data_IF_614956097081
#
_entry.id   IF_614956097081
#
_cell.length_a   1.000
_cell.length_b   1.000
_cell.length_c   1.000
_cell.angle_alpha   90.00
_cell.angle_beta   90.00
_cell.angle_gamma   90.00
#
_symmetry.space_group_name_H-M   'P 1'
#
loop_
_entity.id
_entity.type
_entity.pdbx_description
1 polymer ?
#
# COMPACT_ATOMS: atom_id res chain seq x y z
N UNK A 1 4.94 -13.43 -26.20
CA UNK A 1 4.09 -12.97 -25.23
C UNK A 1 3.93 -13.47 -23.87
N UNK A 2 3.09 -14.46 -24.11
CA UNK A 2 2.82 -15.60 -23.27
C UNK A 2 3.82 -15.80 -21.87
N UNK A 3 5.25 -16.10 -22.65
CA UNK A 3 6.50 -16.87 -22.45
C UNK A 3 7.50 -15.51 -21.61
N UNK A 4 7.60 -14.38 -21.99
CA UNK A 4 7.68 -12.98 -21.37
C UNK A 4 6.99 -12.85 -20.00
N UNK A 5 5.88 -12.61 -19.85
CA UNK A 5 4.94 -12.55 -19.25
C UNK A 5 4.66 -13.81 -18.19
N UNK A 6 5.05 -14.61 -18.58
CA UNK A 6 5.41 -16.06 -17.36
C UNK A 6 6.80 -15.39 -16.60
N UNK A 7 7.73 -15.42 -17.38
CA UNK A 7 9.24 -14.86 -16.69
C UNK A 7 9.57 -13.79 -16.10
N UNK A 8 8.38 -12.95 -16.39
CA UNK A 8 8.58 -11.77 -15.47
C UNK A 8 8.12 -11.76 -14.15
N UNK A 9 6.63 -12.57 -14.11
CA UNK A 9 5.88 -12.71 -12.77
C UNK A 9 6.50 -14.10 -12.05
N UNK A 10 7.02 -14.68 -12.54
CA UNK A 10 7.60 -15.76 -11.34
C UNK A 10 9.12 -15.08 -10.42
N UNK A 11 9.41 -14.11 -10.95
CA UNK A 11 11.05 -13.52 -10.02
C UNK A 11 9.86 -12.78 -9.00
N UNK A 12 8.80 -11.82 -9.49
CA UNK A 12 8.16 -10.96 -8.62
C UNK A 12 7.40 -11.71 -7.64
N UNK A 13 6.53 -12.89 -8.06
CA UNK A 13 5.79 -13.88 -6.98
C UNK A 13 7.55 -14.25 -5.77
N UNK A 14 8.14 -14.06 -6.03
CA UNK A 14 9.22 -14.93 -5.43
C UNK A 14 9.78 -14.05 -4.22
N UNK A 15 10.18 -12.55 -5.16
CA UNK A 15 10.38 -11.59 -3.96
C UNK A 15 9.15 -10.99 -3.14
N UNK A 16 8.25 -10.50 -3.76
CA UNK A 16 6.70 -10.76 -3.10
C UNK A 16 6.89 -11.93 -1.81
N UNK A 17 6.77 -13.16 -2.06
CA UNK A 17 6.81 -14.32 -1.15
C UNK A 17 7.96 -14.10 0.21
N UNK A 18 9.00 -13.83 -0.01
CA UNK A 18 10.19 -13.98 0.48
C UNK A 18 9.80 -12.32 1.26
N UNK A 19 10.09 -11.35 0.93
CA UNK A 19 9.84 -10.39 1.49
C UNK A 19 8.41 -10.21 2.43
N UNK A 20 7.61 -10.90 2.35
CA UNK A 20 6.26 -10.76 3.33
C UNK A 20 6.56 -12.17 4.48
N UNK A 21 7.96 -13.29 4.08
CA UNK A 21 7.79 -13.90 5.10
C UNK A 21 9.01 -13.14 6.32
N UNK A 22 9.39 -12.68 5.87
CA UNK A 22 10.33 -11.50 6.51
C UNK A 22 10.00 -10.77 7.20
N UNK A 23 8.89 -9.67 6.48
CA UNK A 23 8.76 -8.52 7.05
C UNK A 23 7.54 -9.06 8.23
N UNK A 24 6.54 -9.82 7.90
CA UNK A 24 5.25 -10.55 8.71
C UNK A 24 5.45 -10.47 9.68
N UNK A 25 6.51 -12.26 9.61
CA UNK A 25 6.73 -12.34 11.23
C UNK A 25 7.61 -11.46 12.03
N UNK A 26 8.72 -10.27 11.45
CA UNK A 26 9.72 -9.37 12.17
C UNK A 26 9.09 -8.70 12.50
N UNK A 27 7.46 -7.95 12.34
CA UNK A 27 7.06 -6.96 12.61
C UNK A 27 5.68 -7.29 13.61
N UNK A 28 5.44 -8.96 13.73
CA UNK A 28 4.18 -9.70 14.56
C UNK A 28 3.23 -9.21 14.23
N UNK A 29 2.73 -8.79 12.73
CA UNK A 29 1.67 -8.68 12.43
C UNK A 29 0.45 -9.86 12.92
N UNK A 30 -0.68 -9.98 12.32
CA UNK A 30 -2.19 -10.96 12.95
C UNK A 30 -1.34 -12.37 12.57
N UNK A 31 -1.09 -13.32 13.55
CA UNK A 31 -1.21 -14.45 13.54
C UNK A 31 -1.92 -15.69 12.63
N UNK A 32 -2.64 -15.09 11.51
CA UNK A 32 -4.19 -16.21 11.25
C UNK A 32 -3.39 -16.24 9.59
N UNK A 33 -3.60 -17.10 8.68
CA UNK A 33 -2.97 -17.50 7.65
C UNK A 33 -3.89 -16.48 6.58
N UNK A 34 -4.99 -16.57 6.62
CA UNK A 34 -5.88 -15.38 5.34
C UNK A 34 -5.55 -14.05 5.75
N UNK A 35 -5.12 -13.57 6.79
CA UNK A 35 -4.21 -12.22 6.94
C UNK A 35 -2.78 -11.89 6.20
N UNK A 36 -2.04 -13.25 6.29
CA UNK A 36 -0.78 -13.63 5.96
C UNK A 36 -0.82 -13.69 4.36
N UNK A 37 -1.52 -14.09 3.46
CA UNK A 37 -1.91 -14.26 2.27
C UNK A 37 -2.37 -12.80 1.61
N UNK A 38 -3.55 -12.15 2.12
CA UNK A 38 -3.74 -10.79 1.87
C UNK A 38 -2.76 -9.75 1.84
N UNK A 39 -1.71 -10.10 3.01
CA UNK A 39 -0.90 -9.14 3.05
C UNK A 39 0.42 -9.40 1.70
N UNK A 40 0.45 -10.36 1.45
CA UNK A 40 1.00 -11.41 0.15
C UNK A 40 0.91 -10.65 -1.16
N UNK A 41 -0.42 -10.58 -1.01
CA UNK A 41 -1.63 -10.43 -2.63
C UNK A 41 -1.41 -8.75 -2.84
N UNK A 42 -1.73 -8.26 -1.82
CA UNK A 42 -1.35 -6.27 -1.71
C UNK A 42 0.05 -6.17 -1.90
N UNK A 43 1.36 -6.86 -1.41
CA UNK A 43 2.99 -6.85 -1.77
C UNK A 43 2.72 -7.04 -3.21
N UNK A 44 2.39 -8.00 -3.63
CA UNK A 44 2.58 -8.61 -5.53
C UNK A 44 1.97 -7.66 -6.44
N UNK A 45 1.08 -7.00 -5.57
CA UNK A 45 0.23 -5.87 -6.64
C UNK A 45 0.47 -4.95 -6.56
N UNK A 46 1.52 -4.52 -5.72
CA UNK A 46 2.52 -3.01 -5.13
C UNK A 46 3.56 -3.04 -6.76
N UNK A 47 4.37 -4.41 -6.29
CA UNK A 47 5.40 -4.65 -7.34
C UNK A 47 4.88 -4.64 -8.65
N UNK A 48 3.98 -5.18 -9.34
CA UNK A 48 3.50 -5.38 -10.67
C UNK A 48 2.93 -4.06 -10.83
N UNK A 49 2.56 -3.17 -9.94
CA UNK A 49 2.82 -1.76 -10.04
C UNK A 49 3.63 -0.83 -10.53
N UNK A 50 4.21 -0.76 -9.64
CA UNK A 50 5.65 -0.60 -10.00
C UNK A 50 6.61 -0.75 -10.78
N UNK A 51 6.72 -1.85 -11.21
CA UNK A 51 6.89 -2.46 -12.61
C UNK A 51 6.56 -1.93 -13.81
N UNK A 52 4.97 -1.76 -13.78
CA UNK A 52 4.55 -1.08 -15.25
C UNK A 52 4.67 0.24 -15.17
N UNK A 53 5.08 1.09 -13.76
CA UNK A 53 5.16 2.49 -13.88
C UNK A 53 6.77 2.68 -14.42
N UNK A 54 7.92 1.66 -13.83
CA UNK A 54 9.01 1.61 -14.28
C UNK A 54 8.92 1.47 -15.85
N UNK A 55 8.42 0.36 -16.47
CA UNK A 55 8.18 0.40 -17.86
C UNK A 55 8.20 1.37 -18.60
N UNK A 56 6.77 2.18 -18.33
CA UNK A 56 6.00 3.23 -18.71
C UNK A 56 7.55 4.34 -19.20
N UNK A 57 8.02 4.90 -18.12
CA UNK A 57 9.33 5.81 -18.15
C UNK A 57 10.09 5.47 -18.57
N UNK A 58 10.41 3.94 -18.89
CA UNK A 58 11.92 4.02 -19.52
C UNK A 58 11.46 4.04 -20.95
N UNK A 59 10.71 3.89 -21.53
CA UNK A 59 9.20 3.53 -22.78
C UNK A 59 9.41 5.11 -23.44
N UNK A 60 9.43 6.48 -22.39
CA UNK A 60 9.41 7.65 -22.63
C UNK A 60 10.88 7.93 -22.54
N UNK A 61 11.65 7.57 -22.01
CA UNK A 61 13.09 8.53 -21.81
C UNK A 61 14.04 7.45 -22.36
N UNK A 62 15.04 7.72 -23.20
CA UNK A 62 15.98 6.81 -23.75
C UNK A 62 16.94 6.86 -22.77
N UNK A 63 17.60 7.79 -22.04
CA UNK A 63 18.46 8.07 -20.90
C UNK A 63 17.72 7.51 -19.85
N UNK A 64 18.48 6.24 -19.18
CA UNK A 64 18.55 5.49 -17.95
C UNK A 64 18.48 6.43 -17.10
N UNK A 65 19.21 7.34 -16.69
CA UNK A 65 19.75 8.08 -15.18
C UNK A 65 17.89 9.02 -15.10
N UNK A 66 17.42 9.47 -16.35
CA UNK A 66 16.29 10.45 -16.54
C UNK A 66 15.29 9.49 -16.12
N UNK A 67 15.29 8.36 -16.37
CA UNK A 67 13.75 7.17 -15.94
C UNK A 67 14.21 7.30 -14.62
N UNK A 68 15.20 6.54 -14.05
CA UNK A 68 15.57 6.40 -12.65
C UNK A 68 14.85 7.32 -11.97
N UNK A 69 15.30 8.66 -12.37
CA UNK A 69 15.15 9.61 -11.46
C UNK A 69 13.79 9.96 -11.50
N UNK A 70 12.85 10.12 -12.62
CA UNK A 70 11.23 9.82 -12.84
C UNK A 70 10.65 9.01 -11.74
N UNK A 71 11.38 7.96 -11.91
CA UNK A 71 10.59 6.57 -11.18
C UNK A 71 10.65 6.85 -9.80
N UNK A 72 11.76 7.49 -9.50
CA UNK A 72 12.55 8.36 -8.04
C UNK A 72 11.34 9.00 -6.65
N UNK A 73 10.74 10.13 -8.07
CA UNK A 73 9.98 11.37 -7.85
C UNK A 73 8.85 10.66 -7.84
N UNK A 74 8.20 10.26 -9.03
CA UNK A 74 7.29 9.53 -8.95
C UNK A 74 6.51 8.94 -7.35
N UNK A 75 7.35 7.58 -7.22
CA UNK A 75 7.36 6.74 -6.29
C UNK A 75 7.23 8.00 -4.73
N UNK A 76 8.38 8.78 -4.68
CA UNK A 76 8.33 9.92 -3.61
C UNK A 76 6.79 10.59 -3.47
N UNK A 77 6.43 10.83 -4.35
CA UNK A 77 5.41 11.99 -4.60
C UNK A 77 3.86 10.85 -4.11
N UNK A 78 3.78 10.01 -4.61
CA UNK A 78 2.90 8.47 -4.20
C UNK A 78 2.89 8.27 -2.50
N UNK A 79 4.22 7.99 -1.93
CA UNK A 79 4.33 8.04 -0.86
C UNK A 79 3.92 9.27 0.09
N UNK A 80 3.80 10.06 -0.34
CA UNK A 80 3.37 11.56 0.40
C UNK A 80 2.18 11.73 0.13
N UNK A 81 1.46 11.43 -0.64
CA UNK A 81 -0.23 11.28 -0.75
C UNK A 81 -0.80 9.93 -0.43
N UNK A 82 -0.36 9.19 -0.35
CA UNK A 82 -1.28 7.52 -0.41
C UNK A 82 -1.73 7.21 1.13
N UNK A 83 -1.19 8.05 2.36
CA UNK A 83 -2.37 8.02 3.38
C UNK A 83 -1.33 7.95 4.74
N UNK A 84 0.22 7.29 4.31
CA UNK A 84 0.90 6.97 5.07
C UNK A 84 1.52 8.01 5.88
N UNK A 85 2.15 9.37 5.13
CA UNK A 85 2.69 10.62 5.60
C UNK A 85 1.86 11.91 6.31
N UNK A 86 0.24 11.95 5.26
CA UNK A 86 -0.55 12.87 5.44
C UNK A 86 -2.10 11.81 5.22
N UNK A 87 -2.74 12.23 6.41
CA UNK A 87 -3.74 11.42 6.62
C UNK A 87 -4.68 12.21 5.28
N UNK A 88 -5.47 10.78 4.93
CA UNK A 88 -6.43 11.84 3.55
C UNK A 88 -7.13 12.66 3.66
N UNK A 89 -7.76 12.93 5.71
CA UNK A 89 -8.66 13.53 6.09
C UNK A 89 -8.09 15.30 6.19
N UNK A 90 -6.50 15.24 5.76
CA UNK A 90 -6.20 16.91 6.36
C UNK A 90 -6.11 16.73 5.07
N UNK A 91 -5.70 16.27 3.92
CA UNK A 91 -5.10 16.18 2.36
C UNK A 91 -5.96 17.52 1.67
N UNK A 92 -4.95 18.28 1.12
CA UNK A 92 -5.86 19.42 0.11
C UNK A 92 -6.59 18.65 -1.20
N UNK A 93 -7.65 19.30 -1.49
CA UNK A 93 -8.80 19.40 -2.33
C UNK A 93 -7.84 18.69 -3.97
N UNK A 94 -7.37 19.86 -4.01
CA UNK A 94 -6.13 19.48 -5.20
C UNK A 94 -5.37 17.98 -5.27
N UNK A 95 -4.95 17.68 -4.28
CA UNK A 95 -3.74 16.93 -4.13
C UNK A 95 -4.66 15.57 -4.12
N UNK A 96 -5.80 16.01 -3.56
CA UNK A 96 -6.62 14.39 -3.12
C UNK A 96 -7.43 13.73 -4.27
N UNK A 97 -8.06 15.00 -5.32
CA UNK A 97 -8.30 14.16 -6.79
C UNK A 97 -7.29 14.40 -7.26
N UNK A 98 -6.63 14.90 -8.04
CA UNK A 98 -5.74 14.60 -9.08
C UNK A 98 -4.50 13.88 -8.84
N UNK A 99 -3.87 13.44 -7.58
CA UNK A 99 -2.73 12.42 -7.00
C UNK A 99 -3.04 11.02 -6.14
N UNK A 100 -4.17 11.48 -5.16
CA UNK A 100 -4.20 10.11 -4.32
C UNK A 100 -4.99 9.30 -5.12
N UNK A 101 -5.57 9.50 -6.15
CA UNK A 101 -6.73 8.66 -6.34
C UNK A 101 -6.51 7.65 -7.81
N UNK A 102 -4.84 8.36 -8.27
CA UNK A 102 -4.41 7.68 -8.87
C UNK A 102 -2.83 6.94 -8.94
N UNK A 103 -3.06 7.20 -7.21
CA UNK A 103 -1.70 6.38 -6.39
C UNK A 103 -2.28 4.74 -6.21
N UNK A 104 -1.23 4.05 -7.02
CA UNK A 104 -1.79 2.79 -6.73
C UNK A 104 -1.31 2.43 -4.75
N UNK A 105 -0.28 3.14 -4.43
CA UNK A 105 -0.16 2.97 -2.84
C UNK A 105 -0.89 3.01 -1.96
N UNK A 106 -1.96 3.95 -1.98
CA UNK A 106 -3.13 4.39 -1.48
C UNK A 106 -3.77 3.01 -0.89
N UNK A 107 -4.15 2.16 -2.24
CA UNK A 107 -4.97 1.06 -2.18
C UNK A 107 -4.19 0.13 -1.26
N UNK A 108 -2.66 -0.27 -1.68
CA UNK A 108 -1.68 -0.77 -1.02
C UNK A 108 -1.90 -0.69 0.19
N UNK A 109 -1.53 0.34 0.72
CA UNK A 109 -1.84 1.20 2.28
C UNK A 109 -2.84 1.08 2.82
N UNK A 110 -3.87 1.58 2.27
CA UNK A 110 -5.59 1.12 3.27
C UNK A 110 -5.47 -0.23 3.70
N UNK A 111 -5.62 -0.87 2.60
CA UNK A 111 -6.00 -2.75 2.62
C UNK A 111 -5.26 -3.39 3.80
N UNK A 112 -3.51 -2.85 3.87
CA UNK A 112 -2.58 -3.01 4.70
C UNK A 112 -2.99 -2.96 6.27
N UNK A 113 -3.61 -1.19 6.15
CA UNK A 113 -4.10 -1.41 7.49
C UNK A 113 -5.40 -2.06 7.59
N UNK A 114 -6.24 -2.33 6.97
CA UNK A 114 -7.69 -2.85 7.15
C UNK A 114 -7.44 -4.06 7.75
N UNK A 115 -6.82 -5.27 7.15
CA UNK A 115 -5.60 -6.60 7.29
C UNK A 115 -5.20 -6.39 8.59
N UNK A 116 -4.47 -5.28 8.84
CA UNK A 116 -3.71 -5.86 10.24
C UNK A 116 -5.21 -5.25 11.20
N UNK A 117 -5.44 -4.15 11.44
CA UNK A 117 -6.41 -3.81 12.14
C UNK A 117 -8.01 -3.71 12.69
N UNK A 118 -8.18 -4.26 11.88
CA UNK A 118 -9.29 -5.01 11.79
C UNK A 118 -9.40 -6.08 12.55
N UNK A 119 -10.39 -6.00 13.64
CA UNK A 119 -11.08 -6.52 14.55
C UNK A 119 -10.17 -7.46 15.62
N UNK A 120 -8.92 -6.24 15.88
CA UNK A 120 -7.69 -6.27 16.51
C UNK A 120 -7.91 -5.42 18.06
N UNK A 121 -7.20 -5.54 19.18
CA UNK A 121 -6.79 -4.63 19.97
C UNK A 121 -5.63 -4.97 20.22
N UNK A 122 -5.26 -3.63 20.80
CA UNK A 122 -4.01 -3.56 21.36
C UNK A 122 -3.61 -2.96 22.41
N UNK A 123 -2.59 -3.01 23.17
CA UNK A 123 -2.48 -2.56 24.99
C UNK A 123 -1.88 -1.18 24.46
N UNK A 124 -2.15 -0.01 24.94
CA UNK A 124 -1.38 1.58 25.24
C UNK A 124 -0.12 1.15 26.00
N UNK A 125 0.57 2.20 25.88
CA UNK A 125 1.76 2.62 26.19
C UNK A 125 1.70 2.99 27.78
N UNK A 126 2.59 2.07 28.55
CA UNK A 126 2.54 2.06 29.98
C UNK A 126 3.00 3.67 30.40
N UNK A 127 2.68 4.44 30.92
CA UNK A 127 3.49 5.77 31.68
C UNK A 127 4.25 5.60 32.85
N UNK A 128 3.41 4.83 33.87
CA UNK A 128 3.85 4.55 35.22
C UNK A 128 3.03 3.24 35.97
N UNK A 129 3.69 3.16 37.01
CA UNK A 129 3.48 1.76 38.06
C UNK A 129 2.09 1.44 37.99
N UNK A 130 0.95 2.26 37.70
CA UNK A 130 -0.28 2.33 38.02
C UNK A 130 -1.17 1.37 37.02
N UNK A 131 -1.97 0.19 37.36
CA UNK A 131 -2.73 -0.34 36.53
C UNK A 131 -3.28 0.67 35.28
N UNK A 132 -3.63 2.16 35.71
CA UNK A 132 -4.85 3.22 34.61
C UNK A 132 -3.82 3.77 34.17
N UNK A 133 -2.31 3.48 34.19
CA UNK A 133 -1.24 4.78 33.76
C UNK A 133 -0.75 4.17 32.66
N UNK A 134 -1.54 4.39 31.47
CA UNK A 134 -1.47 4.38 30.24
C UNK A 134 -1.88 5.49 29.45
N UNK A 135 -0.95 5.96 28.44
CA UNK A 135 -1.17 6.26 27.68
C UNK A 135 -1.51 6.00 25.55
N UNK A 136 -2.83 6.40 25.77
CA UNK A 136 -3.19 5.54 24.59
C UNK A 136 -3.40 6.53 23.13
N UNK A 137 -2.27 6.49 22.70
CA UNK A 137 -2.28 7.42 20.82
C UNK A 137 -3.46 7.71 20.48
N UNK A 138 -4.92 6.72 20.42
CA UNK A 138 -5.85 7.12 19.78
C UNK A 138 -7.32 6.84 20.87
N UNK A 139 -8.09 8.03 20.30
CA UNK A 139 -9.25 7.69 21.33
C UNK A 139 -10.12 6.18 21.05
N UNK A 140 -10.15 5.67 22.09
CA UNK A 140 -10.98 4.17 21.70
C UNK A 140 -11.69 4.52 23.21
N UNK A 141 -12.69 3.87 22.98
CA UNK A 141 -13.95 3.27 23.99
C UNK A 141 -13.18 2.33 25.25
N UNK A 142 -12.56 1.06 24.93
CA UNK A 142 -11.37 0.85 25.65
C UNK A 142 -10.21 1.58 26.52
N UNK A 143 -9.95 3.13 26.57
CA UNK A 143 -8.97 3.87 26.84
C UNK A 143 -8.93 3.36 28.39
N UNK A 144 -9.90 3.77 28.83
CA UNK A 144 -10.32 3.07 30.48
C UNK A 144 -9.72 1.78 30.99
N UNK A 145 -9.59 0.93 29.97
CA UNK A 145 -8.84 -0.51 30.21
C UNK A 145 -7.32 -0.32 29.51
N UNK A 146 -6.61 0.86 29.01
CA UNK A 146 -5.13 0.69 28.46
C UNK A 146 -5.25 -0.19 27.25
N UNK A 147 -6.62 0.03 26.64
CA UNK A 147 -6.32 -0.70 25.74
C UNK A 147 -6.84 0.02 24.28
N UNK A 148 -6.57 -0.43 22.59
CA UNK A 148 -6.98 0.73 21.99
C UNK A 148 -7.57 -0.32 21.37
N UNK A 149 -8.77 -0.21 20.80
CA UNK A 149 -9.73 -1.22 19.39
C UNK A 149 -8.53 -0.67 18.02
N UNK A 150 -8.67 -1.39 17.21
CA UNK A 150 -7.58 -1.01 15.83
C UNK A 150 -9.20 -0.69 14.93
N UNK A 151 -10.22 -0.71 14.91
CA UNK A 151 -11.29 0.17 14.44
C UNK A 151 -11.20 1.82 14.84
N UNK A 152 -10.74 2.20 15.97
CA UNK A 152 -10.42 2.96 16.39
C UNK A 152 -9.45 3.85 15.60
N UNK A 153 -8.42 3.54 14.82
CA UNK A 153 -7.59 3.64 14.24
C UNK A 153 -7.62 3.40 12.40
N UNK A 154 -8.62 2.58 12.05
CA UNK A 154 -9.18 2.94 11.00
C UNK A 154 -10.19 3.84 10.88
N UNK A 155 -10.78 4.65 11.94
CA UNK A 155 -11.72 5.61 11.77
C UNK A 155 -11.05 6.90 11.81
N UNK A 156 -9.84 7.10 12.58
CA UNK A 156 -8.85 8.36 12.13
C UNK A 156 -8.60 8.25 10.77
N UNK A 157 -8.18 7.20 10.25
CA UNK A 157 -7.92 7.42 8.82
C UNK A 157 -8.94 7.75 8.07
N UNK A 158 -9.90 7.35 8.32
CA UNK A 158 -11.18 7.29 7.44
C UNK A 158 -11.34 6.28 6.44
N UNK A 159 -10.84 4.64 6.64
CA UNK A 159 -10.85 3.57 6.35
C UNK A 159 -11.93 2.76 6.39
N UNK A 160 -12.79 2.50 5.35
CA UNK A 160 -14.07 1.28 5.68
C UNK A 160 -13.62 -0.15 5.20
N UNK A 161 -13.77 -0.70 5.92
CA UNK A 161 -13.69 -2.35 5.90
C UNK A 161 -14.74 -2.60 4.70
N UNK A 162 -14.39 -3.90 4.24
CA UNK A 162 -15.38 -4.51 2.99
C UNK A 162 -15.32 -3.65 1.71
N UNK A 163 -14.51 -3.05 1.10
CA UNK A 163 -14.32 -2.36 -0.36
C UNK A 163 -13.07 -3.14 -0.92
N UNK A 164 -12.06 -4.07 -0.04
CA UNK A 164 -11.17 -4.75 -1.26
C UNK A 164 -11.56 -5.60 -2.09
N UNK A 165 -12.03 -5.47 -3.15
CA UNK A 165 -12.32 -6.35 -4.16
C UNK A 165 -12.43 -5.28 -5.23
N UNK A 166 -13.37 -4.10 -4.77
CA UNK A 166 -13.46 -2.49 -5.58
C UNK A 166 -11.67 -2.45 -5.46
N UNK A 167 -10.95 -1.95 -4.57
CA UNK A 167 -9.71 -1.54 -4.69
C UNK A 167 -8.86 -2.47 -5.66
N UNK A 168 -9.13 -4.37 -5.71
CA UNK A 168 -7.98 -5.12 -5.96
C UNK A 168 -8.55 -4.56 -8.21
N UNK A 169 -9.95 -4.48 -8.03
CA UNK A 169 -10.22 -4.00 -9.25
C UNK A 169 -9.41 -2.40 -10.02
N UNK A 170 -9.28 -1.94 -8.66
CA UNK A 170 -8.94 -0.65 -9.46
C UNK A 170 -7.52 -0.80 -9.90
N UNK A 171 -6.86 -1.22 -8.88
CA UNK A 171 -5.55 -1.60 -8.74
C UNK A 171 -5.06 -2.26 -9.98
N UNK A 172 -5.73 -3.65 -10.30
CA UNK A 172 -6.04 -4.19 -11.83
C UNK A 172 -6.00 -3.28 -13.31
N UNK A 173 -7.02 -2.34 -12.98
CA UNK A 173 -7.12 -1.38 -14.32
C UNK A 173 -5.91 -0.21 -14.10
N UNK A 174 -5.10 0.18 -13.05
CA UNK A 174 -4.11 0.90 -12.85
C UNK A 174 -2.79 -0.10 -13.70
N UNK A 175 -2.51 -1.35 -13.26
CA UNK A 175 -1.79 -2.50 -13.90
C UNK A 175 -1.66 -2.09 -15.44
N UNK A 176 -2.83 -2.35 -15.96
CA UNK A 176 -3.09 -2.49 -17.28
C UNK A 176 -2.90 -1.15 -17.88
N UNK A 177 -3.39 -0.31 -17.17
CA UNK A 177 -3.38 0.92 -18.09
C UNK A 177 -1.86 1.56 -18.31
N UNK A 178 -0.98 1.37 -17.40
CA UNK A 178 0.72 1.38 -17.11
C UNK A 178 1.13 0.69 -18.63
N UNK A 179 0.63 -0.52 -18.53
CA UNK A 179 1.13 -1.49 -19.83
C UNK A 179 0.44 -1.15 -21.06
N UNK A 180 -0.68 -0.79 -21.07
CA UNK A 180 -0.97 0.26 -22.46
C UNK A 180 -0.45 1.32 -23.04
N UNK A 181 0.08 2.20 -21.74
CA UNK A 181 0.79 3.49 -21.91
C UNK A 181 2.04 3.38 -22.39
N UNK A 182 2.77 2.23 -21.72
CA UNK A 182 4.06 1.91 -22.41
C UNK A 182 4.12 1.57 -23.51
N UNK A 183 3.17 0.66 -24.05
CA UNK A 183 3.07 -0.23 -25.57
C UNK A 183 2.61 1.01 -26.92
N UNK A 184 1.61 1.92 -26.50
CA UNK A 184 1.11 2.70 -26.96
C UNK A 184 2.61 4.18 -27.28
N UNK A 185 3.59 4.28 -26.45
CA UNK A 185 4.48 5.01 -26.08
C UNK A 185 5.30 4.32 -27.31
N UNK A 186 6.03 2.87 -27.23
CA UNK A 186 6.71 2.43 -27.70
C UNK A 186 6.25 2.07 -29.04
N UNK A 187 4.91 1.83 -29.45
CA UNK A 187 4.79 2.02 -31.11
C UNK A 187 4.36 3.29 -31.94
N UNK A 188 4.66 4.23 -30.83
CA UNK A 188 4.64 5.53 -31.36
C UNK A 188 6.48 6.14 -31.76
N UNK A 189 6.98 5.23 -31.29
CA UNK A 189 8.33 5.87 -31.12
C UNK A 189 9.37 4.69 -32.27
N UNK A 190 8.72 3.67 -32.67
CA UNK A 190 9.42 2.44 -33.86
C UNK A 190 8.37 3.27 -35.16
#
# INVERSE_FOLDING_TARGET
MLWTLANLLTPTVLIALLFSVISYWLSNFQPTATAFFTWVLWIFLDLLAAEGLVVFFTSLFPSFVISLALVAFANGLWMSVNGFMVQPTILNVFYKYVFHYWDYQKYVFENMMINEFHDRVYSCAMTGPGPNDCYCMYPSDMASKCQIQGQAVLDQYGYLPGYMGKDIGIMMSIIVGYRIAAWIVLKLRT
#
